data_IF_346973781056
#
_entry.id   IF_346973781056
#
_cell.length_a   1.000
_cell.length_b   1.000
_cell.length_c   1.000
_cell.angle_alpha   90.00
_cell.angle_beta   90.00
_cell.angle_gamma   90.00
#
_symmetry.space_group_name_H-M   'P 1'
#
loop_
_entity.id
_entity.type
_entity.pdbx_description
1 polymer ?
#
# COMPACT_ATOMS: atom_id res chain seq x y z
N UNK A 1 4.11 -7.37 -15.42
CA UNK A 1 3.72 -6.35 -14.51
C UNK A 1 3.00 -5.94 -15.80
N UNK A 2 3.51 -4.55 -16.94
CA UNK A 2 3.43 -4.20 -17.55
C UNK A 2 1.94 -5.11 -18.86
N UNK A 3 2.98 -6.41 -19.45
CA UNK A 3 2.00 -6.96 -20.35
C UNK A 3 0.80 -7.73 -19.94
N UNK A 4 0.81 -8.15 -18.51
CA UNK A 4 0.08 -8.68 -17.05
C UNK A 4 -1.06 -7.78 -16.84
N UNK A 5 -0.66 -6.88 -16.76
CA UNK A 5 -1.93 -5.65 -16.75
C UNK A 5 -2.52 -5.26 -17.80
N UNK A 6 -1.49 -5.12 -19.16
CA UNK A 6 -2.13 -5.60 -20.15
C UNK A 6 -3.25 -6.59 -20.54
N UNK A 7 -2.73 -7.60 -20.14
CA UNK A 7 -3.62 -9.18 -20.43
C UNK A 7 -4.71 -9.12 -19.96
N UNK A 8 -4.70 -8.69 -18.62
CA UNK A 8 -5.98 -8.50 -17.87
C UNK A 8 -6.75 -7.41 -18.06
N UNK A 9 -6.72 -6.25 -19.02
CA UNK A 9 -7.69 -5.17 -19.42
C UNK A 9 -7.84 -4.45 -18.12
N UNK A 10 -6.60 -3.98 -17.12
CA UNK A 10 -6.43 -3.35 -16.38
C UNK A 10 -6.32 -1.80 -16.67
N UNK A 11 -5.84 -1.95 -17.79
CA UNK A 11 -5.17 -0.36 -18.53
C UNK A 11 -6.32 0.40 -19.47
N UNK A 12 -7.59 0.85 -18.66
CA UNK A 12 -8.67 1.42 -19.35
C UNK A 12 -8.54 2.32 -20.28
N UNK A 13 -7.07 3.37 -20.21
CA UNK A 13 -7.13 3.95 -21.58
C UNK A 13 -5.05 4.01 -22.22
N UNK A 14 -4.94 4.27 -22.92
CA UNK A 14 -3.81 4.71 -23.53
C UNK A 14 -3.20 5.81 -22.89
N UNK A 15 -3.88 6.70 -22.61
CA UNK A 15 -3.34 7.89 -21.16
C UNK A 15 -3.22 7.24 -19.72
N UNK A 16 -3.85 6.55 -19.29
CA UNK A 16 -3.89 5.94 -18.49
C UNK A 16 -2.86 4.73 -17.99
N UNK A 17 -2.71 4.38 -19.45
CA UNK A 17 -1.36 3.28 -19.48
C UNK A 17 0.00 4.33 -19.71
N UNK A 18 0.25 5.07 -19.99
CA UNK A 18 1.04 5.82 -19.97
C UNK A 18 1.90 6.36 -18.63
N UNK A 19 0.51 6.63 -17.86
CA UNK A 19 0.62 6.98 -16.05
C UNK A 19 1.04 5.90 -15.02
N UNK A 20 0.65 4.64 -15.51
CA UNK A 20 0.86 3.47 -14.85
C UNK A 20 2.61 3.29 -15.37
N UNK A 21 2.82 3.44 -16.34
CA UNK A 21 4.33 3.37 -17.18
C UNK A 21 5.39 3.96 -16.14
N UNK A 22 4.79 5.81 -16.00
CA UNK A 22 6.16 6.73 -15.24
C UNK A 22 6.15 5.94 -13.67
N UNK A 23 4.72 5.34 -13.15
CA UNK A 23 5.24 4.83 -11.88
C UNK A 23 6.20 3.71 -11.78
N UNK A 24 6.78 2.85 -12.58
CA UNK A 24 7.55 2.19 -12.51
C UNK A 24 7.38 1.11 -11.34
N UNK A 25 5.98 0.58 -11.02
CA UNK A 25 5.84 -0.09 -9.86
C UNK A 25 6.45 -1.67 -9.80
N UNK A 26 7.03 -2.40 -10.77
CA UNK A 26 7.47 -3.15 -11.24
C UNK A 26 9.42 -2.92 -10.39
N UNK A 27 9.87 -1.62 -10.56
CA UNK A 27 11.11 -1.19 -9.70
C UNK A 27 10.64 -1.10 -7.87
N UNK A 28 9.50 -0.38 -7.61
CA UNK A 28 8.86 -0.70 -6.58
C UNK A 28 8.74 -1.77 -5.61
N UNK A 29 8.45 -2.75 -6.33
CA UNK A 29 8.60 -4.49 -6.01
C UNK A 29 9.78 -4.76 -5.64
N UNK A 30 10.71 -4.85 -6.92
CA UNK A 30 12.53 -5.03 -6.97
C UNK A 30 12.90 -4.37 -5.76
N UNK A 31 12.91 -2.84 -4.97
CA UNK A 31 13.38 -2.58 -3.94
C UNK A 31 13.22 -3.06 -2.86
N UNK A 32 12.11 -2.90 -2.66
CA UNK A 32 11.61 -3.59 -1.93
C UNK A 32 11.82 -5.40 -1.33
N UNK A 33 11.51 -5.45 -2.25
CA UNK A 33 11.82 -7.64 -1.73
C UNK A 33 13.14 -8.05 -2.85
N UNK A 34 14.01 -7.22 -2.34
CA UNK A 34 15.61 -7.59 -2.83
C UNK A 34 15.76 -9.04 -3.35
N UNK A 35 15.92 -9.66 -2.13
CA UNK A 35 15.94 -10.76 -1.89
C UNK A 35 14.93 -12.10 -2.87
N UNK A 36 13.67 -11.56 -3.07
CA UNK A 36 12.53 -12.47 -3.58
C UNK A 36 12.83 -13.47 -4.69
N UNK A 37 12.62 -14.33 -5.39
CA UNK A 37 12.68 -15.50 -6.33
C UNK A 37 12.04 -14.87 -7.42
N UNK A 38 12.33 -14.60 -9.01
CA UNK A 38 11.51 -14.23 -9.70
C UNK A 38 10.27 -14.46 -10.21
N UNK A 39 10.03 -15.57 -9.53
CA UNK A 39 8.57 -15.96 -9.84
C UNK A 39 7.12 -15.19 -8.38
N UNK A 40 8.07 -15.54 -7.74
CA UNK A 40 7.52 -14.32 -6.26
C UNK A 40 7.42 -12.96 -6.79
N UNK A 41 8.62 -11.98 -7.19
CA UNK A 41 8.72 -11.30 -7.52
C UNK A 41 7.77 -10.82 -8.28
N UNK A 42 7.71 -11.39 -9.29
CA UNK A 42 6.98 -11.05 -10.43
C UNK A 42 5.21 -11.05 -10.30
N UNK A 43 4.94 -12.11 -9.40
CA UNK A 43 3.56 -12.14 -8.19
C UNK A 43 3.15 -10.95 -7.65
N UNK A 44 4.30 -10.22 -6.65
CA UNK A 44 3.89 -9.13 -6.11
C UNK A 44 4.22 -7.78 -7.04
N UNK A 45 4.69 -7.91 -7.71
CA UNK A 45 4.54 -6.54 -9.08
C UNK A 45 3.49 -6.47 -9.62
N UNK A 46 2.73 -7.66 -9.70
CA UNK A 46 1.77 -7.52 -10.52
C UNK A 46 0.37 -7.22 -9.46
N UNK A 47 0.34 -7.79 -7.99
CA UNK A 47 0.38 -7.45 -7.03
C UNK A 47 -0.50 -5.63 -6.46
N UNK A 48 1.19 -5.47 -6.99
CA UNK A 48 1.14 -3.73 -6.45
C UNK A 48 0.70 -2.90 -7.66
N UNK A 49 1.09 -3.37 -8.54
CA UNK A 49 0.36 -2.71 -9.79
C UNK A 49 -1.43 -2.55 -9.92
N UNK A 50 -1.98 -4.34 -9.59
CA UNK A 50 -3.50 -4.13 -9.18
C UNK A 50 -3.61 -3.34 -8.13
N UNK A 51 -3.70 -3.75 -6.98
CA UNK A 51 -3.84 -2.58 -5.81
C UNK A 51 -3.61 -1.21 -6.29
N UNK A 52 -2.24 -0.56 -6.30
CA UNK A 52 -2.47 0.65 -7.23
C UNK A 52 -3.79 1.26 -8.08
N UNK A 53 -3.77 0.54 -9.12
CA UNK A 53 -5.06 0.88 -10.38
C UNK A 53 -6.62 0.35 -9.34
N UNK A 54 -6.76 -0.48 -8.48
CA UNK A 54 -7.67 -0.63 -7.64
C UNK A 54 -8.04 0.79 -6.92
N UNK A 55 -7.10 1.27 -5.83
CA UNK A 55 -6.93 2.34 -5.22
C UNK A 55 -7.27 3.64 -6.01
N UNK A 56 -6.83 3.84 -6.78
CA UNK A 56 -6.87 5.19 -7.96
C UNK A 56 -8.54 4.85 -8.33
N UNK A 57 -8.64 4.22 -8.61
CA UNK A 57 -10.19 4.18 -9.45
C UNK A 57 -11.74 3.75 -8.49
N UNK A 58 -11.33 3.16 -7.01
CA UNK A 58 -12.26 2.83 -6.30
C UNK A 58 -12.08 3.01 -4.88
N UNK A 59 -10.95 3.54 -4.34
CA UNK A 59 -10.96 3.71 -2.80
C UNK A 59 -10.49 5.44 -2.67
N UNK A 60 -9.79 5.77 -3.19
CA UNK A 60 -9.26 7.11 -3.69
C UNK A 60 -9.84 8.12 -4.53
N UNK A 61 -10.97 7.66 -5.41
CA UNK A 61 -11.81 8.71 -6.02
C UNK A 61 -12.59 9.73 -5.04
N UNK A 62 -13.16 10.71 -5.37
CA UNK A 62 -14.10 10.95 -3.89
C UNK A 62 -15.41 11.31 -4.51
N UNK A 63 -15.50 10.13 -5.42
CA UNK A 63 -17.32 10.28 -5.96
C UNK A 63 -18.16 9.16 -4.69
N UNK A 64 -19.01 9.58 -4.78
CA UNK A 64 -19.96 9.20 -4.13
C UNK A 64 -20.39 7.55 -4.69
N UNK A 65 -20.02 6.82 -3.38
CA UNK A 65 -20.06 4.80 -3.49
C UNK A 65 -21.31 4.60 -4.12
N UNK A 66 -21.02 3.82 -5.35
CA UNK A 66 -22.13 3.28 -6.35
C UNK A 66 -22.20 1.95 -5.78
N UNK A 67 -23.55 1.44 -6.67
CA UNK A 67 -23.79 -0.61 -5.61
C UNK A 67 -22.21 -0.73 -6.68
N UNK A 68 -21.79 0.01 -8.07
CA UNK A 68 -20.78 -0.70 -8.67
C UNK A 68 -19.23 -0.83 -8.04
N UNK A 69 -18.85 0.17 -7.09
CA UNK A 69 -18.11 -0.07 -5.53
C UNK A 69 -18.52 -1.03 -4.68
N UNK A 70 -19.71 -0.74 -4.14
CA UNK A 70 -19.76 -2.03 -3.60
C UNK A 70 -19.49 -3.82 -3.80
N UNK A 71 -20.00 -3.91 -5.08
CA UNK A 71 -19.60 -5.15 -6.19
C UNK A 71 -18.31 -5.69 -6.31
N UNK A 72 -17.54 -4.49 -6.41
CA UNK A 72 -16.02 -4.57 -6.29
C UNK A 72 -15.47 -4.70 -5.10
N UNK A 73 -15.48 -4.04 -4.05
CA UNK A 73 -14.55 -4.11 -2.88
C UNK A 73 -15.53 -5.68 -2.33
N UNK A 74 -16.82 -6.45 -2.45
CA UNK A 74 -17.01 -7.76 -2.21
C UNK A 74 -15.93 -8.30 -2.88
N UNK A 75 -16.19 -8.40 -4.57
CA UNK A 75 -16.03 -9.55 -5.09
C UNK A 75 -14.27 -9.44 -4.85
N UNK A 76 -13.09 -8.41 -4.85
CA UNK A 76 -12.17 -8.45 -3.85
C UNK A 76 -11.74 -9.53 -2.82
N UNK A 77 -12.66 -9.41 -1.57
CA UNK A 77 -13.44 -10.28 -0.79
C UNK A 77 -13.30 -11.65 -1.15
N UNK A 78 -14.25 -11.80 -1.81
CA UNK A 78 -14.83 -13.24 -2.72
C UNK A 78 -13.13 -13.89 -3.09
N UNK A 79 -12.45 -13.19 -3.84
CA UNK A 79 -11.50 -13.81 -4.08
C UNK A 79 -10.36 -14.48 -3.09
N UNK A 80 -10.38 -13.95 -2.01
CA UNK A 80 -9.49 -13.88 -1.13
C UNK A 80 -10.03 -15.56 -0.28
N UNK A 81 -11.40 -15.18 -0.25
CA UNK A 81 -12.39 -16.16 0.59
C UNK A 81 -12.93 -17.08 -0.06
N UNK A 82 -13.27 -17.00 -1.02
CA UNK A 82 -13.92 -18.75 -2.04
C UNK A 82 -12.95 -18.86 -3.08
N UNK A 83 -11.99 -18.16 -3.23
CA UNK A 83 -11.38 -18.10 -4.77
C UNK A 83 -12.24 -18.44 -6.03
N UNK A 84 -13.15 -17.66 -6.07
CA UNK A 84 -13.43 -17.36 -7.22
C UNK A 84 -13.52 -15.46 -7.75
N UNK A 85 -14.04 -15.28 -9.12
CA UNK A 85 -14.12 -13.86 -9.51
C UNK A 85 -15.84 -13.46 -9.78
N UNK A 86 -16.35 -12.53 -9.73
CA UNK A 86 -17.80 -12.30 -10.09
C UNK A 86 -17.89 -12.44 -10.63
N UNK A 87 -19.19 -12.67 -11.42
CA UNK A 87 -19.94 -12.88 -12.60
C UNK A 87 -21.18 -12.28 -13.12
N UNK A 88 -21.19 -11.23 -13.47
CA UNK A 88 -20.55 -10.67 -14.94
C UNK A 88 -19.23 -9.94 -13.43
N UNK A 89 -17.75 -10.59 -14.16
CA UNK A 89 -16.81 -9.20 -13.86
C UNK A 89 -17.09 -7.52 -13.83
N UNK A 90 -16.82 -6.80 -12.25
CA UNK A 90 -16.32 -5.21 -12.48
C UNK A 90 -15.50 -4.64 -13.03
N UNK A 91 -14.52 -4.92 -12.04
CA UNK A 91 -13.19 -4.42 -12.69
C UNK A 91 -12.14 -5.12 -11.57
N UNK A 92 -10.91 -5.97 -12.58
CA UNK A 92 -9.54 -6.22 -11.73
C UNK A 92 -10.10 -7.20 -11.38
N UNK A 93 -11.20 -8.36 -11.24
CA UNK A 93 -11.14 -9.22 -10.16
C UNK A 93 -10.55 -10.68 -10.47
N UNK A 94 -10.45 -10.51 -12.14
CA UNK A 94 -10.15 -11.96 -12.53
C UNK A 94 -8.44 -11.48 -12.56
N UNK A 95 -7.83 -10.75 -12.33
CA UNK A 95 -6.47 -10.30 -12.00
C UNK A 95 -5.97 -10.37 -10.72
N UNK A 96 -6.81 -9.60 -9.94
CA UNK A 96 -6.69 -10.39 -8.89
C UNK A 96 -6.77 -11.79 -8.53
N UNK A 97 -7.40 -12.49 -8.74
CA UNK A 97 -7.84 -13.80 -8.82
C UNK A 97 -6.80 -14.24 -9.05
N UNK A 98 -5.66 -14.30 -10.16
CA UNK A 98 -4.55 -14.61 -10.96
C UNK A 98 -3.29 -14.64 -9.47
N UNK A 99 -3.01 -13.28 -9.57
CA UNK A 99 -1.91 -12.79 -8.10
C UNK A 99 -2.88 -13.65 -7.06
N UNK A 100 -3.98 -14.13 -6.73
CA UNK A 100 -4.04 -14.57 -5.19
C UNK A 100 -3.76 -16.63 -6.17
N UNK A 101 -4.29 -16.91 -6.71
CA UNK A 101 -3.73 -18.05 -6.93
C UNK A 101 -2.09 -18.41 -7.18
N UNK A 102 -1.14 -17.46 -8.06
CA UNK A 102 0.04 -17.88 -7.49
C UNK A 102 0.74 -17.23 -6.52
N UNK A 103 0.14 -16.35 -5.23
CA UNK A 103 0.33 -16.53 -4.43
C UNK A 103 0.22 -17.38 -3.37
N UNK A 104 -1.38 -18.45 -3.61
CA UNK A 104 -1.36 -19.27 -2.74
C UNK A 104 -0.13 -20.56 -2.86
N UNK A 105 0.30 -20.65 -4.34
CA UNK A 105 0.72 -21.75 -4.67
C UNK A 105 2.31 -21.50 -4.18
N UNK A 106 3.17 -20.29 -4.14
CA UNK A 106 4.48 -19.63 -3.85
C UNK A 106 4.51 -19.80 -2.28
N UNK A 107 3.77 -19.67 -1.48
CA UNK A 107 3.50 -19.14 -0.44
C UNK A 107 3.28 -20.35 0.62
N UNK A 108 3.63 -20.20 1.88
CA UNK A 108 3.13 -21.53 2.56
C UNK A 108 1.73 -20.64 3.24
N UNK A 109 0.80 -21.63 3.43
CA UNK A 109 -0.37 -21.37 4.19
C UNK A 109 -1.02 -19.86 4.94
N UNK A 110 0.08 -20.33 6.00
CA UNK A 110 0.22 -18.98 7.00
C UNK A 110 0.64 -17.69 6.48
N UNK A 111 1.31 -17.50 5.72
CA UNK A 111 1.69 -16.14 5.04
C UNK A 111 0.93 -15.94 3.95
N UNK A 112 0.46 -16.56 3.62
CA UNK A 112 -0.68 -16.39 2.44
C UNK A 112 -1.86 -15.70 3.13
N UNK A 113 -2.10 -16.50 4.38
CA UNK A 113 -3.52 -16.35 5.16
C UNK A 113 -2.96 -14.53 5.64
N UNK A 114 -1.37 -14.30 6.06
CA UNK A 114 -1.44 -13.05 6.80
C UNK A 114 -1.50 -11.89 5.54
N UNK A 115 -1.28 -11.95 4.42
CA UNK A 115 -1.22 -11.29 3.26
C UNK A 115 -3.10 -10.93 3.22
N UNK A 116 -4.06 -12.19 3.26
CA UNK A 116 -5.52 -12.40 2.50
C UNK A 116 -5.86 -11.34 4.02
N UNK A 117 -5.58 -11.25 4.80
CA UNK A 117 -5.76 -10.52 6.27
C UNK A 117 -5.37 -8.92 5.84
N UNK A 118 -4.45 -8.57 5.52
CA UNK A 118 -4.05 -7.61 5.09
C UNK A 118 -5.19 -6.74 4.16
N UNK A 119 -5.00 -7.70 2.86
CA UNK A 119 -5.87 -7.60 2.00
C UNK A 119 -7.42 -7.28 2.44
N UNK A 120 -8.15 -8.37 3.49
CA UNK A 120 -9.10 -7.84 3.83
C UNK A 120 -9.32 -6.49 4.80
N UNK A 121 -8.39 -6.38 5.53
CA UNK A 121 -8.62 -4.88 6.36
C UNK A 121 -8.72 -3.46 5.59
N UNK A 122 -7.59 -3.50 4.49
CA UNK A 122 -7.83 -3.02 3.10
C UNK A 122 -9.19 -2.56 2.79
N UNK A 123 -9.62 -3.63 1.99
CA UNK A 123 -10.89 -3.34 1.59
C UNK A 123 -12.11 -2.97 2.24
N UNK A 124 -11.98 -3.70 3.60
CA UNK A 124 -12.66 -2.70 4.48
C UNK A 124 -12.58 -1.53 5.28
N UNK A 125 -11.55 -1.40 5.68
CA UNK A 125 -11.12 0.27 5.66
C UNK A 125 -11.45 0.84 4.51
N UNK A 126 -11.19 0.47 3.39
CA UNK A 126 -11.69 1.57 2.23
C UNK A 126 -13.01 1.83 2.69
N UNK A 127 -13.90 1.45 2.81
CA UNK A 127 -15.29 1.78 2.97
C UNK A 127 -15.29 3.30 3.98
N UNK A 128 -14.59 2.73 5.51
CA UNK A 128 -14.59 3.86 6.18
C UNK A 128 -13.65 5.43 5.69
N UNK A 129 -13.09 5.13 4.45
CA UNK A 129 -12.37 6.38 3.82
C UNK A 129 -13.33 6.61 2.75
N UNK A 130 -13.84 6.04 2.02
CA UNK A 130 -15.23 6.66 1.05
C UNK A 130 -16.19 6.97 1.39
N UNK A 131 -16.74 6.33 2.91
CA UNK A 131 -17.48 7.30 3.96
C UNK A 131 -17.25 8.87 4.23
N UNK A 132 -15.89 8.92 4.42
CA UNK A 132 -15.23 10.37 4.82
C UNK A 132 -15.14 10.61 3.41
N UNK A 133 -15.05 10.53 2.08
CA UNK A 133 -15.48 11.30 0.89
C UNK A 133 -16.40 12.20 0.76
N UNK A 134 -17.89 11.41 1.68
CA UNK A 134 -19.11 12.26 2.09
C UNK A 134 -18.80 13.39 3.06
N UNK A 135 -17.76 13.73 3.20
CA UNK A 135 -17.99 14.73 4.51
C UNK A 135 -17.16 16.58 3.60
N UNK A 136 -17.42 17.44 4.27
CA UNK A 136 -16.78 18.48 3.33
C UNK A 136 -15.28 19.16 3.94
N UNK A 137 -15.02 18.31 5.14
CA UNK A 137 -13.59 18.39 5.80
C UNK A 137 -13.10 16.78 5.80
N UNK A 138 -12.17 16.99 6.38
CA UNK A 138 -11.06 15.52 7.01
C UNK A 138 -11.54 15.22 7.99
N UNK A 139 -11.37 13.96 8.90
CA UNK A 139 -11.68 13.51 10.02
C UNK A 139 -10.25 13.92 10.88
N UNK A 140 -10.41 13.76 12.10
CA UNK A 140 -9.42 14.21 13.22
C UNK A 140 -8.63 13.15 12.86
N UNK A 141 -6.85 13.40 13.07
CA UNK A 141 -5.84 13.27 13.17
C UNK A 141 -5.99 11.68 13.60
N UNK A 142 -6.64 11.25 14.78
CA UNK A 142 -6.43 10.01 15.60
C UNK A 142 -7.53 8.77 14.68
N UNK A 143 -8.84 9.70 13.99
CA UNK A 143 -9.73 8.80 13.45
C UNK A 143 -8.75 8.61 11.70
N UNK A 144 -7.62 9.61 11.10
CA UNK A 144 -7.00 9.61 10.12
C UNK A 144 -6.03 8.26 10.05
N UNK A 145 -5.17 8.50 11.30
CA UNK A 145 -3.86 7.15 11.47
C UNK A 145 -4.70 5.96 11.85
N UNK A 146 -5.97 5.62 12.22
CA UNK A 146 -7.04 4.28 12.35
C UNK A 146 -7.26 4.02 10.95
N UNK A 147 -7.78 4.70 9.91
CA UNK A 147 -7.92 4.61 8.86
C UNK A 147 -6.57 4.19 7.83
N UNK A 148 -5.69 5.17 8.12
CA UNK A 148 -4.53 5.14 7.18
C UNK A 148 -3.58 3.74 7.26
N UNK A 149 -3.67 3.43 8.37
CA UNK A 149 -2.67 2.14 9.17
C UNK A 149 -3.40 1.52 8.13
N UNK A 150 -4.45 1.21 7.64
CA UNK A 150 -5.46 0.23 6.99
C UNK A 150 -5.22 0.30 4.95
N UNK A 151 -5.78 1.52 4.86
CA UNK A 151 -5.82 2.21 3.69
C UNK A 151 -4.72 2.30 3.04
N UNK A 152 -3.25 2.22 3.29
CA UNK A 152 -2.08 2.36 3.10
C UNK A 152 -1.71 1.13 2.14
N UNK A 153 -1.99 0.23 2.64
CA UNK A 153 -2.01 -0.98 2.02
C UNK A 153 -0.55 -2.15 2.32
N UNK A 154 0.30 -1.27 3.36
CA UNK A 154 1.13 -1.49 4.05
C UNK A 154 1.17 -2.97 4.82
N UNK A 155 0.09 -3.68 5.35
CA UNK A 155 -0.15 -4.37 6.21
C UNK A 155 0.25 -5.67 5.13
N UNK A 156 -0.52 -6.17 3.74
CA UNK A 156 -0.23 -7.28 3.00
C UNK A 156 1.19 -6.61 2.60
N UNK A 157 1.89 -5.62 2.21
CA UNK A 157 3.30 -5.56 1.47
C UNK A 157 4.36 -6.39 2.48
N UNK A 158 4.42 -6.06 3.79
CA UNK A 158 4.63 -6.59 4.29
C UNK A 158 5.07 -7.50 5.62
N UNK A 159 3.46 -8.15 5.64
CA UNK A 159 2.91 -9.57 5.35
C UNK A 159 4.57 -10.63 4.62
N UNK A 160 4.26 -10.44 3.41
CA UNK A 160 5.18 -11.15 2.20
C UNK A 160 7.02 -10.83 2.32
N UNK A 161 7.45 -10.07 3.43
CA UNK A 161 8.72 -9.89 4.02
C UNK A 161 9.55 -10.82 4.08
N UNK A 162 8.97 -11.27 4.73
CA UNK A 162 9.63 -12.99 5.45
C UNK A 162 9.92 -13.97 4.19
N UNK A 163 8.73 -14.26 3.62
CA UNK A 163 8.54 -14.93 2.25
C UNK A 163 9.62 -14.76 1.20
N UNK A 164 9.81 -13.40 0.73
CA UNK A 164 10.92 -13.12 -0.15
C UNK A 164 12.07 -12.50 0.21
N UNK A 165 12.61 -13.16 1.30
CA UNK A 165 13.86 -13.30 1.92
C UNK A 165 14.58 -14.58 2.80
N UNK A 166 13.80 -15.27 4.04
CA UNK A 166 14.13 -16.37 4.41
C UNK A 166 13.26 -17.43 4.96
N UNK A 167 12.36 -17.17 4.02
CA UNK A 167 10.99 -17.94 4.43
C UNK A 167 10.05 -17.35 5.78
N UNK A 168 8.99 -18.22 6.01
CA UNK A 168 7.92 -17.74 6.59
C UNK A 168 8.06 -17.63 7.80
N UNK A 169 8.29 -16.35 8.75
CA UNK A 169 8.13 -16.80 10.41
C UNK A 169 7.01 -17.55 10.71
N UNK A 170 7.21 -18.16 11.89
CA UNK A 170 6.09 -19.20 12.79
C UNK A 170 5.87 -17.60 13.48
N UNK A 171 3.85 -18.34 13.38
CA UNK A 171 3.25 -17.59 14.19
C UNK A 171 3.83 -16.75 15.72
N UNK A 172 4.26 -17.65 16.73
CA UNK A 172 4.58 -17.49 17.86
C UNK A 172 5.93 -16.63 18.00
N UNK A 173 6.54 -16.15 16.78
CA UNK A 173 7.60 -14.90 16.76
C UNK A 173 6.61 -13.64 15.87
N UNK A 174 6.18 -14.21 15.04
CA UNK A 174 5.58 -12.93 14.01
C UNK A 174 3.91 -12.32 15.18
N UNK A 175 3.39 -13.20 16.03
CA UNK A 175 2.77 -12.22 16.52
C UNK A 175 3.28 -11.64 18.02
N UNK A 176 4.95 -12.11 18.15
CA UNK A 176 5.50 -11.16 19.48
C UNK A 176 5.11 -9.89 19.60
N UNK A 177 5.09 -9.16 20.59
CA UNK A 177 4.46 -7.71 20.41
C UNK A 177 5.19 -6.68 20.29
N UNK A 178 6.86 -7.19 20.24
CA UNK A 178 7.61 -6.07 19.81
C UNK A 178 7.73 -6.14 18.06
N UNK A 179 7.72 -7.73 17.87
CA UNK A 179 7.70 -7.74 15.98
C UNK A 179 6.56 -7.01 15.72
N UNK A 180 5.46 -7.43 16.10
CA UNK A 180 3.70 -6.38 15.94
C UNK A 180 4.38 -4.99 15.56
N UNK A 181 5.26 -4.55 16.98
CA UNK A 181 5.68 -3.13 17.00
C UNK A 181 6.72 -2.65 15.61
N UNK A 182 6.72 -3.54 15.06
CA UNK A 182 8.04 -2.65 13.96
C UNK A 182 7.25 -3.26 12.56
N UNK A 183 6.11 -4.08 12.75
CA UNK A 183 5.67 -3.95 11.50
C UNK A 183 4.77 -2.62 11.17
N UNK A 184 4.27 -2.33 12.39
CA UNK A 184 3.69 -1.08 12.66
C UNK A 184 4.18 0.28 11.97
N UNK A 185 5.71 0.34 12.59
CA UNK A 185 6.13 1.29 12.96
C UNK A 185 6.69 1.39 11.30
N UNK A 186 7.01 0.52 10.55
CA UNK A 186 7.07 -0.03 8.83
C UNK A 186 6.28 1.03 8.37
N UNK A 187 4.69 0.28 8.66
CA UNK A 187 3.61 0.67 7.80
C UNK A 187 3.67 2.58 8.14
N UNK A 188 3.56 2.79 8.78
CA UNK A 188 3.87 4.43 9.65
C UNK A 188 4.77 5.48 8.82
N UNK A 189 6.19 4.72 9.08
CA UNK A 189 7.31 5.60 8.42
C UNK A 189 6.69 5.60 6.52
N UNK A 190 6.57 4.63 6.34
CA UNK A 190 6.02 4.31 4.46
C UNK A 190 5.11 5.10 4.68
N UNK A 191 4.01 5.17 4.98
CA UNK A 191 2.38 5.90 4.85
C UNK A 191 2.64 7.27 4.88
N UNK A 192 3.51 7.98 6.51
CA UNK A 192 3.72 9.11 6.51
C UNK A 192 4.37 10.34 5.25
N UNK A 193 5.38 8.86 4.76
CA UNK A 193 6.38 9.61 3.93
C UNK A 193 5.68 9.68 2.80
N UNK A 194 4.43 9.01 2.28
CA UNK A 194 4.16 8.95 1.51
C UNK A 194 3.18 10.52 1.35
N UNK A 195 2.30 10.74 2.30
CA UNK A 195 1.77 11.56 3.23
C UNK A 195 2.79 12.96 2.66
N UNK A 196 3.80 12.80 2.48
CA UNK A 196 4.55 14.43 2.06
C UNK A 196 5.09 14.22 0.65
N UNK A 197 5.37 13.35 0.07
CA UNK A 197 5.78 13.03 -1.15
C UNK A 197 4.18 13.27 -2.53
N UNK A 198 3.16 12.23 -1.84
CA UNK A 198 1.93 12.64 -2.71
C UNK A 198 1.31 13.71 -2.25
N UNK A 199 1.67 14.41 -1.27
CA UNK A 199 0.81 15.66 -1.16
C UNK A 199 0.72 16.88 -1.91
N UNK A 200 1.52 17.21 -2.97
CA UNK A 200 1.20 17.65 -4.22
C UNK A 200 0.07 17.45 -5.16
N UNK A 201 0.05 16.19 -5.67
CA UNK A 201 -0.87 15.64 -6.05
C UNK A 201 -2.36 15.52 -5.52
N UNK A 202 -2.23 15.28 -4.70
CA UNK A 202 -3.26 15.10 -3.63
C UNK A 202 -3.98 16.25 -3.65
N UNK A 203 -3.25 17.47 -3.47
CA UNK A 203 -4.61 18.36 -2.91
C UNK A 203 -4.92 19.25 -4.24
N UNK A 204 -4.53 18.87 -5.47
CA UNK A 204 -4.84 19.06 -6.77
C UNK A 204 -5.72 18.53 -6.94
N UNK A 205 -6.61 17.37 -6.45
CA UNK A 205 -7.25 16.18 -6.45
C UNK A 205 -8.53 16.67 -6.17
N UNK A 206 -10.10 17.27 -6.73
CA UNK A 206 -11.01 17.45 -6.52
C UNK A 206 -11.33 16.88 -4.96
N UNK A 207 -11.75 17.61 -3.75
CA UNK A 207 -12.25 17.41 -2.90
C UNK A 207 -11.34 16.31 -1.97
N UNK A 208 -10.54 16.52 -2.49
CA UNK A 208 -9.34 15.25 -1.58
C UNK A 208 -8.75 16.32 -0.42
N UNK A 209 -8.95 15.94 0.81
CA UNK A 209 -8.26 16.30 1.99
C UNK A 209 -8.00 15.15 3.13
N UNK A 210 -7.48 14.15 2.37
CA UNK A 210 -7.10 13.08 3.53
C UNK A 210 -5.92 12.57 3.47
N UNK A 211 -4.96 13.67 4.27
CA UNK A 211 -3.59 13.32 4.05
C UNK A 211 -2.81 13.98 5.58
N UNK A 212 -2.02 13.60 6.20
CA UNK A 212 -1.55 14.21 7.11
C UNK A 212 -0.97 15.62 7.26
N UNK A 213 -0.46 16.20 6.62
CA UNK A 213 -0.19 17.65 6.49
C UNK A 213 -0.78 18.35 5.95
N UNK A 214 -2.54 18.44 5.28
CA UNK A 214 -3.56 18.80 5.28
C UNK A 214 -4.36 18.84 6.59
N UNK A 215 -4.36 17.89 6.78
CA UNK A 215 -4.96 17.40 8.33
C UNK A 215 -4.21 18.45 9.43
N UNK A 216 -2.64 18.86 9.49
CA UNK A 216 -2.39 19.47 10.21
C UNK A 216 -2.06 20.93 9.71
N UNK A 217 -2.46 21.10 8.50
CA UNK A 217 -2.82 22.50 7.95
C UNK A 217 -4.37 23.60 8.64
N UNK A 218 -5.12 22.51 7.92
CA UNK A 218 -6.43 22.70 8.85
C UNK A 218 -6.92 22.73 10.42
N UNK A 219 -6.02 22.26 11.17
CA UNK A 219 -5.90 22.31 12.23
C UNK A 219 -5.14 23.88 12.94
N UNK A 220 -4.63 24.97 11.68
CA UNK A 220 -4.14 25.83 11.86
C UNK A 220 -2.44 26.58 11.42
N UNK A 221 -1.43 25.08 11.31
CA UNK A 221 -0.34 24.80 10.61
C UNK A 221 -0.42 25.93 9.54
N UNK A 222 0.31 26.05 9.00
CA UNK A 222 1.16 26.77 7.60
C UNK A 222 1.38 25.48 7.52
N UNK A 223 1.23 25.41 5.81
CA UNK A 223 1.58 24.04 5.14
C UNK A 223 3.14 23.67 4.67
N UNK A 224 3.99 24.46 5.36
CA UNK A 224 5.53 24.01 5.30
C UNK A 224 5.50 23.55 6.92
N UNK A 225 5.31 24.33 7.86
CA UNK A 225 4.73 23.86 9.58
C UNK A 225 4.62 22.09 9.38
N UNK A 226 2.94 22.02 8.93
CA UNK A 226 2.48 21.03 8.65
C UNK A 226 3.37 19.94 8.03
N UNK A 227 4.40 20.18 6.54
CA UNK A 227 5.25 19.45 6.04
C UNK A 227 6.52 18.94 7.11
N UNK A 228 6.75 20.02 7.91
CA UNK A 228 7.86 19.49 8.99
C UNK A 228 7.79 19.35 10.23
N UNK A 229 6.37 19.40 10.65
CA UNK A 229 5.76 17.79 11.93
C UNK A 229 5.60 16.80 11.21
N UNK A 230 5.34 16.57 10.09
CA UNK A 230 5.09 15.49 9.32
C UNK A 230 6.32 14.37 9.13
N UNK A 231 7.59 15.34 9.00
CA UNK A 231 8.64 14.70 8.49
C UNK A 231 9.17 14.75 9.86
N UNK A 232 8.97 15.17 11.05
CA UNK A 232 9.73 14.98 12.42
C UNK A 232 9.24 13.49 12.91
N UNK A 233 7.70 13.18 12.84
CA UNK A 233 6.97 12.47 13.35
C UNK A 233 7.78 11.02 12.56
N UNK A 234 7.77 10.85 10.82
CA UNK A 234 8.50 10.02 10.58
C UNK A 234 9.92 9.71 10.68
N UNK A 235 10.67 11.00 10.84
CA UNK A 235 12.28 10.80 11.63
C UNK A 235 12.19 10.11 13.32
N UNK A 236 11.12 10.47 13.99
CA UNK A 236 11.11 9.61 15.40
C UNK A 236 10.76 8.69 15.29
N UNK A 237 9.63 8.28 14.20
CA UNK A 237 9.25 6.65 14.19
C UNK A 237 10.23 5.86 13.47
N UNK A 238 11.26 6.46 12.90
CA UNK A 238 12.27 5.94 11.82
C UNK A 238 13.45 5.11 13.06
N UNK A 239 13.48 6.31 14.12
CA UNK A 239 14.59 6.19 15.64
C UNK A 239 14.03 4.88 16.50
N UNK A 240 12.94 5.38 16.36
CA UNK A 240 12.74 4.31 17.32
C UNK A 240 12.63 2.32 16.89
N UNK A 241 11.86 2.36 15.27
CA UNK A 241 11.94 1.42 14.96
C UNK A 241 13.48 0.71 14.71
N UNK A 242 14.62 1.33 14.39
CA UNK A 242 16.07 0.92 14.57
C UNK A 242 16.27 0.26 16.23
N UNK A 243 15.88 0.89 17.17
CA UNK A 243 16.04 0.97 17.90
C UNK A 243 15.19 -0.17 19.36
N UNK A 244 14.22 -0.39 18.53
CA UNK A 244 13.47 -1.48 18.90
C UNK A 244 14.05 -3.03 17.94
N UNK A 245 14.34 -2.51 16.36
CA UNK A 245 14.93 -3.90 15.49
C UNK A 245 16.57 -4.14 16.11
N UNK A 246 17.25 -3.27 16.70
CA UNK A 246 18.57 -4.35 17.30
C UNK A 246 18.43 -4.58 18.41
N UNK A 247 17.50 -4.25 19.30
CA UNK A 247 16.75 -5.06 20.99
C UNK A 247 16.20 -6.42 20.26
N UNK A 248 15.44 -6.56 19.29
CA UNK A 248 15.02 -7.40 19.14
C UNK A 248 16.43 -8.54 18.47
N UNK A 249 16.94 -7.84 17.33
CA UNK A 249 17.83 -9.35 17.20
C UNK A 249 19.05 -9.06 18.06
N UNK A 250 18.60 -8.85 18.85
CA UNK A 250 19.83 -9.26 20.21
C UNK A 250 19.25 -10.19 21.01
N UNK A 251 18.60 -11.12 20.68
CA UNK A 251 18.25 -12.06 21.50
C UNK A 251 18.48 -13.29 20.59
N UNK A 252 18.06 -14.04 20.70
CA UNK A 252 17.95 -15.70 20.21
C UNK A 252 16.81 -15.56 19.20
N UNK A 253 17.07 -15.42 18.01
CA UNK A 253 15.60 -15.35 17.01
C UNK A 253 15.87 -16.25 16.02
N UNK A 254 14.58 -16.89 15.04
CA UNK A 254 14.87 -17.64 14.14
C UNK A 254 15.31 -16.68 12.84
N UNK A 255 15.93 -18.05 11.55
CA UNK A 255 16.21 -16.97 10.71
C UNK A 255 15.34 -16.54 9.48
N UNK A 256 14.20 -16.89 9.65
CA UNK A 256 12.55 -16.63 9.39
C UNK A 256 12.75 -15.17 9.83
N UNK A 257 12.78 -14.97 11.04
CA UNK A 257 12.52 -13.62 11.66
C UNK A 257 13.25 -12.41 11.46
N UNK A 258 15.01 -12.75 11.14
CA UNK A 258 15.87 -11.87 10.85
C UNK A 258 15.76 -11.58 9.45
N UNK A 259 14.80 -12.42 8.34
CA UNK A 259 14.54 -12.05 7.12
C UNK A 259 13.26 -11.33 7.15
N UNK A 260 12.66 -11.52 7.84
CA UNK A 260 11.18 -10.43 8.48
C UNK A 260 11.88 -9.14 8.53
N UNK A 261 12.53 -8.67 9.36
CA UNK A 261 12.86 -7.45 10.19
C UNK A 261 13.97 -6.72 8.97
N UNK A 262 15.12 -7.84 8.63
CA UNK A 262 15.58 -7.11 7.36
C UNK A 262 14.34 -6.50 5.79
N UNK A 263 13.44 -7.25 5.24
CA UNK A 263 12.45 -7.08 4.53
C UNK A 263 11.49 -6.03 5.02
N UNK A 264 11.54 -5.88 6.81
CA UNK A 264 11.07 -4.53 6.86
C UNK A 264 11.98 -2.90 6.83
N UNK A 265 13.37 -3.54 6.84
CA UNK A 265 13.98 -2.24 6.49
C UNK A 265 13.84 -1.85 5.09
N UNK A 266 14.12 -2.83 4.18
CA UNK A 266 14.35 -2.88 2.59
C UNK A 266 12.85 -2.13 2.32
N UNK A 267 11.47 -2.09 3.40
CA UNK A 267 10.37 -1.50 2.51
C UNK A 267 10.31 -0.70 2.66
N UNK A 268 11.10 -0.08 3.55
CA UNK A 268 11.20 1.94 4.18
C UNK A 268 12.15 2.63 3.11
N UNK A 269 13.27 1.66 3.21
CA UNK A 269 14.62 2.28 2.03
C UNK A 269 14.49 2.32 0.77
N UNK A 270 13.69 1.23 0.47
CA UNK A 270 12.97 0.35 -0.90
C UNK A 270 11.82 1.74 -1.68
N UNK A 271 11.17 1.90 -1.06
CA UNK A 271 10.02 3.10 -1.61
C UNK A 271 11.01 4.28 -1.22
N UNK A 272 11.65 5.19 -0.32
CA UNK A 272 12.46 6.14 -0.35
C UNK A 272 13.14 6.26 -1.93
N UNK A 273 13.93 5.14 -1.89
CA UNK A 273 14.48 5.11 -3.34
C UNK A 273 13.85 5.03 -4.33
N UNK A 274 12.38 4.85 -4.18
CA UNK A 274 11.90 4.40 -5.56
C UNK A 274 11.35 6.21 -6.20
N UNK A 275 10.51 6.77 -4.41
CA UNK A 275 10.19 7.98 -4.65
C UNK A 275 11.52 8.77 -5.04
N UNK A 276 12.67 8.68 -4.89
CA UNK A 276 13.88 9.91 -5.50
C UNK A 276 14.23 9.18 -6.74
N UNK A 277 14.13 8.21 -7.19
CA UNK A 277 15.26 7.71 -8.59
C UNK A 277 14.25 7.34 -9.68
N UNK A 278 12.82 6.75 -9.22
CA UNK A 278 12.05 5.65 -10.24
C UNK A 278 11.13 6.07 -10.86
N UNK A 279 10.20 6.69 -9.91
CA UNK A 279 9.15 6.99 -10.38
C UNK A 279 8.81 8.45 -10.38
N UNK A 280 7.99 9.13 -11.53
CA UNK A 280 7.59 10.41 -12.03
C UNK A 280 5.80 10.23 -11.04
N UNK A 281 5.42 9.21 -10.56
CA UNK A 281 3.73 9.13 -9.95
C UNK A 281 4.04 11.00 -9.18
N UNK A 282 5.04 11.54 -8.61
CA UNK A 282 5.21 12.60 -7.73
C UNK A 282 5.73 13.71 -8.29
N UNK A 283 5.97 13.67 -9.84
CA UNK A 283 6.86 14.75 -10.51
C UNK A 283 5.92 16.18 -11.18
N UNK A 284 6.38 17.42 -10.36
CA UNK A 284 5.38 18.16 -10.69
C UNK A 284 4.99 18.56 -11.83
N UNK A 285 5.66 18.37 -13.24
CA UNK A 285 5.33 17.92 -14.56
C UNK A 285 3.53 17.43 -15.13
N UNK A 286 3.12 16.44 -14.18
CA UNK A 286 2.57 15.67 -14.03
C UNK A 286 1.29 15.83 -13.40
N UNK A 287 1.15 16.78 -12.43
CA UNK A 287 0.29 17.04 -11.43
C UNK A 287 -1.12 17.24 -12.32
N UNK A 288 -0.83 18.31 -13.34
CA UNK A 288 -2.06 18.64 -13.71
C UNK A 288 -2.67 17.29 -14.43
N UNK A 289 -2.31 16.69 -15.03
CA UNK A 289 -2.96 16.17 -15.70
C UNK A 289 -2.86 14.26 -14.76
N UNK A 290 -2.53 14.17 -13.76
CA UNK A 290 -2.28 12.99 -12.92
C UNK A 290 -3.06 12.98 -11.80
N UNK A 291 -3.58 14.69 -11.59
CA UNK A 291 -4.22 14.69 -10.08
C UNK A 291 -6.18 14.38 -10.20
N UNK A 292 -6.42 14.35 -11.55
CA UNK A 292 -7.69 14.20 -11.82
C UNK A 292 -8.45 12.75 -11.61
N UNK A 293 -8.48 11.90 -10.85
CA UNK A 293 -8.33 10.28 -11.54
C UNK A 293 -10.11 10.22 -12.09
N UNK A 294 -10.72 11.42 -12.32
CA UNK A 294 -12.53 11.29 -13.03
C UNK A 294 -11.73 10.99 -14.54
N UNK A 295 -10.83 11.45 -14.70
CA UNK A 295 -9.97 11.16 -16.39
C UNK A 295 -10.06 10.05 -17.25
N UNK A 296 -9.94 9.39 -16.00
CA UNK A 296 -10.09 7.56 -16.29
C UNK A 296 -11.18 6.78 -16.46
#
# INVERSE_FOLDING_TARGET
MMKWADEHNLLVTDEYRNRVIRTRYGLLAARCYPNAGEELLQAIADCLVWFFLADDLFVDRVEVATDETIRNLTAMVDVLDLNVAGSPPVFGELAWLDVCQRLRRLLQAEAFERFAQGMRLWATTAALQILNHLRPTSVGMREYQTIRRHTSGMNPCTSLADAANKGSVQACEFYDADVQTLVRQTNNIVCWANDIQSLRIEIHQPGQFRNMVTIYAQQGQSLQDAVETTATRVNKEIASFCELADAVTARPISDELHGLIDGLKYWIRGYLDWVVHDTLRYADQFIESDADDRRF
#
